data_IF_743496378788
#
_entry.id   IF_743496378788
#
_cell.length_a   1.000
_cell.length_b   1.000
_cell.length_c   1.000
_cell.angle_alpha   90.00
_cell.angle_beta   90.00
_cell.angle_gamma   90.00
#
_symmetry.space_group_name_H-M   'P 1'
#
loop_
_entity.id
_entity.type
_entity.pdbx_description
1 polymer ?
#
# COMPACT_ATOMS: atom_id res chain seq x y z
N UNK A 1 0.51 5.93 15.89
CA UNK A 1 -0.12 4.41 16.32
C UNK A 1 -1.41 4.22 15.90
N UNK A 2 -1.70 3.12 15.41
CA UNK A 2 -3.30 2.57 15.03
C UNK A 2 -3.25 1.43 15.77
N UNK A 3 -4.68 0.63 16.26
CA UNK A 3 -4.81 -0.67 16.57
C UNK A 3 -6.27 -0.87 15.68
N UNK A 4 -5.79 -1.88 15.15
CA UNK A 4 -7.33 -2.74 14.69
C UNK A 4 -7.30 -4.45 14.88
N UNK A 5 -8.56 -4.66 14.16
CA UNK A 5 -9.28 -5.97 14.19
C UNK A 5 -9.10 -6.20 12.95
N UNK A 6 -9.03 -7.17 12.17
CA UNK A 6 -9.10 -8.30 10.88
C UNK A 6 -9.88 -9.60 11.17
N UNK A 7 -11.33 -9.53 9.98
CA UNK A 7 -11.87 -10.47 10.86
C UNK A 7 -12.09 -11.09 8.94
N UNK A 8 -10.92 -12.25 8.91
CA UNK A 8 -11.39 -13.15 7.78
C UNK A 8 -12.34 -14.05 8.44
N UNK A 9 -13.18 -14.10 7.23
CA UNK A 9 -14.34 -15.07 6.94
C UNK A 9 -14.01 -16.15 6.03
N UNK A 10 -13.08 -17.26 6.40
CA UNK A 10 -12.65 -18.34 5.30
C UNK A 10 -13.80 -19.54 5.38
N UNK A 11 -14.06 -20.22 4.35
CA UNK A 11 -15.06 -21.06 4.24
C UNK A 11 -14.96 -22.15 5.41
N UNK A 12 -15.82 -22.38 6.43
CA UNK A 12 -15.86 -23.81 6.70
C UNK A 12 -15.34 -24.23 8.30
N UNK A 13 -13.95 -23.57 8.41
CA UNK A 13 -13.04 -23.76 9.57
C UNK A 13 -13.02 -22.20 10.69
N UNK A 14 -13.13 -22.19 11.83
CA UNK A 14 -13.13 -21.21 12.45
C UNK A 14 -12.91 -19.83 12.38
N UNK A 15 -13.39 -18.91 12.95
CA UNK A 15 -13.50 -17.09 12.89
C UNK A 15 -12.02 -16.82 13.32
N UNK A 16 -11.13 -16.88 12.51
CA UNK A 16 -9.63 -16.23 12.73
C UNK A 16 -9.46 -14.74 12.82
N UNK A 17 -9.60 -14.48 14.35
CA UNK A 17 -9.89 -12.71 14.39
C UNK A 17 -7.91 -12.32 14.41
N UNK A 18 -7.77 -11.77 13.86
CA UNK A 18 -6.73 -11.24 13.29
C UNK A 18 -6.30 -9.57 14.68
N UNK A 19 -5.75 -9.88 15.17
CA UNK A 19 -5.32 -8.42 15.76
C UNK A 19 -4.60 -8.03 15.47
N UNK A 20 -4.70 -6.46 14.74
CA UNK A 20 -3.62 -5.39 14.16
C UNK A 20 -2.97 -4.61 15.25
N UNK A 21 -1.68 -4.59 15.92
CA UNK A 21 -1.26 -3.10 16.45
C UNK A 21 0.10 -2.52 14.62
N UNK A 22 -0.39 -1.66 15.17
CA UNK A 22 0.64 -0.62 14.00
C UNK A 22 0.81 0.82 14.08
N UNK A 23 1.74 1.21 13.52
CA UNK A 23 2.42 2.75 13.76
C UNK A 23 2.67 2.98 12.30
N UNK A 24 2.12 4.36 12.40
CA UNK A 24 2.64 5.29 10.73
C UNK A 24 3.00 6.82 11.21
N UNK A 25 4.60 6.44 10.76
CA UNK A 25 5.15 7.63 10.32
C UNK A 25 5.68 8.35 9.44
N UNK A 26 5.51 9.52 9.43
CA UNK A 26 6.33 10.29 8.27
C UNK A 26 7.54 10.78 8.33
N UNK A 27 8.38 10.02 7.17
CA UNK A 27 9.86 10.18 7.08
C UNK A 27 10.09 11.67 6.74
N UNK A 28 11.22 12.46 6.55
CA UNK A 28 11.66 13.51 5.98
C UNK A 28 11.39 13.24 4.43
N UNK A 29 11.22 13.90 3.94
CA UNK A 29 10.88 14.15 2.27
C UNK A 29 9.65 13.67 2.38
N UNK A 30 8.90 13.69 3.20
CA UNK A 30 7.40 12.76 2.70
C UNK A 30 7.28 11.51 2.24
N UNK A 31 7.98 10.39 2.96
CA UNK A 31 8.36 9.56 2.67
C UNK A 31 7.28 8.44 3.86
N UNK A 32 5.64 8.40 3.25
CA UNK A 32 5.13 7.37 4.23
C UNK A 32 6.09 5.91 4.80
N UNK A 33 6.01 5.85 6.20
CA UNK A 33 6.30 4.31 7.02
C UNK A 33 5.25 3.83 7.53
N UNK A 34 5.06 2.76 7.23
CA UNK A 34 3.38 2.28 8.00
C UNK A 34 4.41 0.62 8.47
N UNK A 35 4.12 0.17 9.77
CA UNK A 35 4.94 -0.75 10.69
C UNK A 35 3.61 -1.53 11.27
N UNK A 36 2.88 -2.47 11.47
CA UNK A 36 2.38 -3.37 11.81
C UNK A 36 2.91 -4.89 11.69
N UNK A 37 2.36 -5.20 13.15
CA UNK A 37 2.09 -6.89 13.68
C UNK A 37 0.76 -7.25 13.69
N UNK A 38 0.52 -8.64 13.53
CA UNK A 38 -0.50 -9.48 13.80
C UNK A 38 -0.58 -10.12 15.00
N UNK A 39 -1.50 -10.89 15.40
CA UNK A 39 -1.63 -11.63 16.49
C UNK A 39 -1.14 -12.99 16.11
N UNK A 40 -1.17 -13.54 14.88
CA UNK A 40 -0.44 -14.76 14.43
C UNK A 40 0.85 -14.87 13.89
N UNK A 41 1.89 -13.67 14.18
CA UNK A 41 2.86 -13.56 14.29
C UNK A 41 2.93 -12.77 13.11
N UNK A 42 2.48 -12.62 11.94
CA UNK A 42 2.68 -11.90 10.70
C UNK A 42 3.32 -10.44 11.13
N UNK A 43 4.44 -9.90 10.54
CA UNK A 43 4.35 -8.54 10.58
C UNK A 43 5.18 -7.90 9.01
N UNK A 44 4.41 -6.35 8.90
CA UNK A 44 4.63 -5.94 7.43
C UNK A 44 4.89 -4.72 7.89
N UNK A 45 6.20 -4.37 6.91
CA UNK A 45 6.83 -2.59 6.70
C UNK A 45 6.39 -1.86 5.58
N UNK A 46 6.10 -1.32 5.39
CA UNK A 46 5.23 -0.54 4.54
C UNK A 46 6.35 0.69 3.98
N UNK A 47 6.88 1.32 3.01
CA UNK A 47 7.39 2.41 3.21
C UNK A 47 6.95 3.24 1.76
N UNK A 48 5.97 4.14 1.38
CA UNK A 48 5.61 4.81 0.06
C UNK A 48 6.17 5.93 0.07
N UNK A 49 6.40 6.31 -1.13
CA UNK A 49 6.87 7.85 -1.86
C UNK A 49 6.11 7.86 -2.95
N UNK A 50 4.92 9.15 -3.28
CA UNK A 50 5.25 10.02 -3.91
C UNK A 50 5.97 11.03 -4.25
N UNK A 51 6.36 10.86 -5.52
CA UNK A 51 7.25 12.32 -5.76
C UNK A 51 6.65 12.88 -7.26
N UNK A 52 5.80 14.27 -7.16
CA UNK A 52 5.32 14.77 -8.03
C UNK A 52 5.91 15.50 -9.20
N UNK A 53 6.37 14.72 -10.38
CA UNK A 53 7.69 14.91 -11.50
C UNK A 53 7.06 16.20 -11.58
N UNK A 54 5.99 16.75 -12.11
CA UNK A 54 4.99 17.74 -12.77
C UNK A 54 3.46 17.96 -12.12
N UNK A 55 3.39 19.20 -12.23
CA UNK A 55 1.81 19.43 -11.70
C UNK A 55 0.86 18.41 -11.99
N UNK A 56 0.63 17.47 -13.32
CA UNK A 56 0.07 16.68 -13.71
C UNK A 56 0.59 15.42 -13.82
N UNK A 57 1.78 14.79 -12.63
CA UNK A 57 2.11 13.53 -13.34
C UNK A 57 3.36 13.34 -12.17
N UNK A 58 2.88 12.36 -11.39
CA UNK A 58 3.48 11.73 -10.46
C UNK A 58 4.08 10.59 -10.64
N UNK A 59 5.25 9.76 -10.01
CA UNK A 59 5.92 8.93 -9.98
C UNK A 59 5.63 8.52 -8.40
N UNK A 60 4.84 7.00 -8.40
CA UNK A 60 4.94 6.75 -7.05
C UNK A 60 5.63 5.04 -6.78
N UNK A 61 6.72 5.33 -5.81
CA UNK A 61 7.57 4.02 -5.78
C UNK A 61 6.77 3.50 -3.75
N UNK A 62 6.82 2.32 -4.14
CA UNK A 62 6.66 1.44 -2.59
C UNK A 62 7.57 0.13 -2.49
N UNK A 63 7.64 0.44 -1.20
CA UNK A 63 8.52 -0.89 -1.03
C UNK A 63 7.91 -1.78 0.69
N UNK A 64 7.30 -3.30 0.32
CA UNK A 64 7.21 -4.18 2.05
C UNK A 64 7.78 -4.95 1.63
N UNK A 65 7.45 -5.11 3.03
CA UNK A 65 8.13 -6.22 3.58
C UNK A 65 7.28 -6.94 4.48
N UNK A 66 7.05 -8.10 4.16
CA UNK A 66 6.46 -9.52 4.73
C UNK A 66 7.15 -9.99 5.28
N UNK A 67 6.49 -10.50 6.72
CA UNK A 67 7.54 -12.15 7.24
C UNK A 67 7.21 -13.07 6.24
N UNK A 68 5.74 -13.44 6.01
CA UNK A 68 5.29 -14.50 4.87
C UNK A 68 5.79 -14.78 3.40
N UNK A 69 5.52 -13.48 2.75
CA UNK A 69 5.63 -13.29 1.63
C UNK A 69 6.97 -12.70 1.31
N UNK A 70 7.95 -12.10 1.69
CA UNK A 70 9.53 -11.47 1.73
C UNK A 70 8.83 -9.86 1.29
N UNK A 71 10.05 -9.50 0.62
CA UNK A 71 10.30 -8.43 0.23
C UNK A 71 9.57 -7.94 -1.17
N UNK A 72 8.72 -7.66 -1.24
CA UNK A 72 7.35 -7.03 -2.49
C UNK A 72 7.84 -5.47 -3.12
N UNK A 73 7.59 -4.96 -4.12
CA UNK A 73 7.95 -3.87 -4.75
C UNK A 73 7.29 -3.12 -5.52
N UNK A 74 6.34 -2.28 -5.60
CA UNK A 74 5.38 -1.35 -6.69
C UNK A 74 5.91 -0.06 -7.08
N UNK A 75 5.97 -0.31 -8.30
CA UNK A 75 6.01 1.32 -9.12
C UNK A 75 4.89 1.90 -9.91
N UNK A 76 4.62 2.71 -9.46
CA UNK A 76 3.13 3.61 -10.13
C UNK A 76 3.76 4.79 -11.11
N UNK A 77 2.97 5.48 -11.30
CA UNK A 77 2.56 6.15 -12.23
C UNK A 77 1.84 6.94 -12.65
N UNK A 78 1.25 8.31 -12.11
CA UNK A 78 -0.18 8.78 -12.16
C UNK A 78 0.10 10.05 -13.00
N UNK A 79 -0.59 10.22 -14.25
CA UNK A 79 -1.39 11.08 -14.58
C UNK A 79 -2.54 11.84 -15.03
N UNK A 80 -2.76 13.20 -14.28
CA UNK A 80 -4.13 14.09 -14.44
C UNK A 80 -4.41 14.39 -15.60
N UNK A 81 -5.59 13.21 -16.16
CA UNK A 81 -5.80 13.54 -17.37
C UNK A 81 -6.76 15.44 -17.47
N UNK A 82 -8.03 15.14 -15.90
CA UNK A 82 -8.60 16.65 -15.90
C UNK A 82 -8.45 16.88 -14.59
N UNK A 83 -9.45 17.60 -14.06
CA UNK A 83 -9.43 18.12 -12.75
C UNK A 83 -9.93 16.92 -11.41
N UNK A 84 -11.01 15.80 -12.31
CA UNK A 84 -11.37 15.17 -11.58
C UNK A 84 -11.40 14.17 -12.14
N UNK A 85 -10.35 13.61 -12.87
CA UNK A 85 -9.50 12.24 -13.52
C UNK A 85 -7.90 12.30 -14.18
N UNK A 86 -7.57 10.77 -13.05
CA UNK A 86 -6.14 10.60 -13.17
C UNK A 86 -6.27 9.27 -14.31
N UNK A 87 -5.12 8.89 -14.61
CA UNK A 87 -4.35 7.33 -15.09
C UNK A 87 -3.75 6.94 -14.40
N UNK A 88 -3.86 5.98 -13.77
CA UNK A 88 -2.87 5.52 -13.05
C UNK A 88 -2.04 4.13 -13.80
N UNK A 89 -0.79 4.01 -13.94
CA UNK A 89 -0.45 2.71 -14.11
C UNK A 89 0.68 2.98 -13.62
N UNK A 90 1.03 1.18 -12.95
CA UNK A 90 1.54 0.47 -11.71
C UNK A 90 2.17 -1.32 -12.19
N UNK A 91 2.96 -1.12 -11.90
CA UNK A 91 3.70 -2.61 -11.65
C UNK A 91 4.61 -2.80 -10.38
N UNK A 92 3.75 -3.76 -10.18
CA UNK A 92 4.25 -4.73 -8.82
C UNK A 92 5.23 -6.15 -9.48
N UNK A 93 5.96 -6.36 -8.45
CA UNK A 93 6.72 -7.50 -8.22
C UNK A 93 6.21 -8.59 -8.79
N UNK A 94 5.05 -8.95 -7.74
CA UNK A 94 4.32 -10.25 -8.28
C UNK A 94 3.45 -10.32 -9.10
N UNK A 95 2.51 -9.64 -9.28
CA UNK A 95 1.37 -9.34 -10.14
C UNK A 95 1.66 -8.76 -11.97
N UNK A 96 2.54 -7.98 -11.83
CA UNK A 96 2.97 -7.47 -12.85
C UNK A 96 2.58 -5.97 -13.40
N UNK A 97 2.49 -5.63 -14.49
CA UNK A 97 1.81 -4.56 -14.64
C UNK A 97 0.08 -4.52 -14.73
N UNK A 98 -0.27 -3.17 -14.17
CA UNK A 98 -2.08 -2.95 -13.99
C UNK A 98 -2.24 -1.98 -14.49
N UNK A 99 -3.45 -1.24 -15.01
CA UNK A 99 -3.44 0.32 -15.74
C UNK A 99 -5.43 0.42 -14.86
N UNK A 100 -5.30 1.63 -14.17
CA UNK A 100 -6.18 2.09 -13.65
C UNK A 100 -6.81 3.88 -14.16
N UNK A 101 -8.00 3.99 -13.92
CA UNK A 101 -8.45 5.21 -13.65
C UNK A 101 -9.35 5.59 -12.59
N UNK A 102 -8.39 6.51 -11.98
CA UNK A 102 -8.65 7.12 -10.27
C UNK A 102 -9.88 8.75 -10.66
N UNK A 103 -11.20 8.52 -10.06
CA UNK A 103 -12.19 9.91 -9.95
C UNK A 103 -12.04 10.16 -9.02
N UNK A 104 -12.03 11.65 -9.08
CA UNK A 104 -12.17 12.24 -7.42
C UNK A 104 -13.05 13.41 -7.79
N UNK A 105 -14.02 13.15 -6.86
CA UNK A 105 -15.49 13.77 -6.59
C UNK A 105 -15.44 15.02 -5.44
#
# INVERSE_FOLDING_TARGET
VFIGADFLEEGDSAKESRGVLGFRYLLPLNIESTAWMDTDGGARVNMEKEFALTPRFSLIGEIEYDTHDGWEGKVGLSYTLAEHVSLLGQWHSEFGWGVGLQMRF
#
